data_IF_310995945347
#
_entry.id   IF_310995945347
#
_cell.length_a   1.000
_cell.length_b   1.000
_cell.length_c   1.000
_cell.angle_alpha   90.00
_cell.angle_beta   90.00
_cell.angle_gamma   90.00
#
_symmetry.space_group_name_H-M   'P 1'
#
loop_
_entity.id
_entity.type
_entity.pdbx_description
1 polymer ?
#
# COMPACT_ATOMS: atom_id res chain seq x y z
N UNK A 1 -5.74 10.64 10.54
CA UNK A 1 -6.11 11.39 8.99
C UNK A 1 -7.33 12.49 8.85
N UNK A 2 -6.63 13.71 9.27
CA UNK A 2 -7.46 15.29 8.77
C UNK A 2 -7.47 15.50 7.37
N UNK A 3 -8.40 16.26 7.09
CA UNK A 3 -7.62 16.48 5.62
C UNK A 3 -7.88 15.69 4.78
N UNK A 4 -8.95 14.53 4.48
CA UNK A 4 -8.74 13.60 3.60
C UNK A 4 -10.04 13.98 3.23
N UNK A 5 -10.42 14.85 1.45
CA UNK A 5 -11.82 14.64 0.89
C UNK A 5 -12.01 13.90 0.13
N UNK A 6 -13.42 13.06 -0.14
CA UNK A 6 -13.39 11.69 -1.57
C UNK A 6 -13.42 12.62 -2.58
N UNK A 7 -13.13 12.14 -3.81
CA UNK A 7 -12.67 12.67 -5.11
C UNK A 7 -13.31 11.75 -6.16
N UNK A 8 -13.71 12.65 -7.15
CA UNK A 8 -14.00 11.60 -8.36
C UNK A 8 -13.57 12.71 -9.22
N UNK A 9 -13.26 11.88 -10.80
CA UNK A 9 -12.72 12.96 -11.93
C UNK A 9 -14.05 12.87 -12.70
N UNK A 10 -13.76 14.35 -13.07
CA UNK A 10 -14.46 15.22 -14.29
C UNK A 10 -13.42 15.54 -15.60
N UNK A 11 -13.65 15.55 -16.39
CA UNK A 11 -12.16 15.60 -17.58
C UNK A 11 -11.01 15.66 -17.52
N UNK A 12 -10.29 14.79 -17.03
CA UNK A 12 -9.40 14.51 -15.76
C UNK A 12 -8.75 15.80 -15.07
N UNK A 13 -10.02 16.35 -14.03
CA UNK A 13 -9.66 17.37 -13.05
C UNK A 13 -10.35 16.51 -11.96
N UNK A 14 -9.87 16.30 -10.68
CA UNK A 14 -10.18 15.64 -9.62
C UNK A 14 -11.09 16.79 -9.06
N UNK A 15 -12.46 16.32 -8.62
CA UNK A 15 -13.41 17.06 -8.24
C UNK A 15 -14.08 16.36 -6.57
N UNK A 16 -14.38 17.70 -5.90
CA UNK A 16 -15.12 16.64 -4.19
C UNK A 16 -15.80 15.94 -4.84
N UNK A 17 -16.61 14.86 -4.07
CA UNK A 17 -17.94 14.16 -4.40
C UNK A 17 -18.63 14.85 -3.40
N UNK A 18 -19.78 15.26 -4.29
CA UNK A 18 -21.05 15.59 -3.27
C UNK A 18 -21.84 13.97 -2.97
N UNK A 19 -22.88 13.81 -2.47
CA UNK A 19 -23.54 12.86 -2.02
C UNK A 19 -24.10 11.81 -3.32
N UNK A 20 -24.67 12.51 -4.49
CA UNK A 20 -25.09 12.20 -5.54
C UNK A 20 -24.14 11.57 -6.71
N UNK A 21 -22.40 11.50 -6.44
CA UNK A 21 -22.01 11.05 -7.22
C UNK A 21 -20.89 10.02 -7.30
N UNK A 22 -22.21 8.88 -6.98
CA UNK A 22 -21.50 7.29 -6.40
C UNK A 22 -20.52 6.55 -7.77
N UNK A 23 -21.19 7.23 -9.15
CA UNK A 23 -21.19 6.05 -10.42
C UNK A 23 -20.08 7.22 -10.93
N UNK A 24 -19.48 7.84 -11.05
CA UNK A 24 -18.22 9.02 -11.39
C UNK A 24 -17.07 8.40 -10.45
N UNK A 25 -16.86 7.56 -9.11
CA UNK A 25 -15.82 7.31 -8.40
C UNK A 25 -14.58 6.85 -9.28
N UNK A 26 -14.82 6.20 -10.29
CA UNK A 26 -14.06 5.30 -11.04
C UNK A 26 -14.01 5.34 -12.78
N UNK A 27 -13.32 5.65 -13.64
CA UNK A 27 -13.26 5.33 -15.40
C UNK A 27 -12.06 4.44 -15.53
N UNK A 28 -12.43 3.37 -15.83
CA UNK A 28 -11.27 2.48 -16.41
C UNK A 28 -11.01 2.76 -17.60
N UNK A 29 -11.59 3.34 -18.45
CA UNK A 29 -11.10 3.96 -19.77
C UNK A 29 -10.56 5.11 -19.70
N UNK A 30 -10.74 5.96 -18.92
CA UNK A 30 -9.49 7.19 -18.63
C UNK A 30 -8.54 6.65 -17.58
N UNK A 31 -8.44 5.80 -16.95
CA UNK A 31 -7.45 5.34 -16.02
C UNK A 31 -7.67 6.17 -14.47
N UNK A 32 -8.81 6.56 -14.09
CA UNK A 32 -9.24 7.33 -13.37
C UNK A 32 -9.64 6.54 -12.18
N UNK A 33 -8.75 6.35 -10.66
CA UNK A 33 -8.83 5.13 -9.84
C UNK A 33 -8.76 5.43 -8.19
N UNK A 34 -8.70 7.47 -8.06
CA UNK A 34 -8.48 7.54 -7.00
C UNK A 34 -9.73 8.05 -5.98
N UNK A 35 -9.77 7.61 -5.01
CA UNK A 35 -10.90 7.89 -4.16
C UNK A 35 -11.14 9.10 -3.81
N UNK A 36 -10.19 9.71 -2.97
CA UNK A 36 -9.72 10.56 -1.88
C UNK A 36 -8.27 11.54 -2.45
N UNK A 37 -8.80 12.46 -1.91
CA UNK A 37 -7.32 13.74 -2.24
C UNK A 37 -7.21 14.51 -0.71
N UNK A 38 -6.07 14.77 -0.33
CA UNK A 38 -5.49 15.37 0.58
C UNK A 38 -5.29 16.97 0.15
N UNK A 39 -5.49 18.27 1.28
CA UNK A 39 -5.34 19.54 1.23
C UNK A 39 -3.82 19.47 0.02
N UNK A 40 -3.15 19.00 0.17
CA UNK A 40 -1.46 19.23 -0.53
C UNK A 40 -1.57 18.28 -1.19
N UNK A 41 -2.70 17.96 -2.32
CA UNK A 41 -2.47 17.85 -3.68
C UNK A 41 -2.41 16.00 -3.99
N UNK A 42 -2.26 15.45 -2.93
CA UNK A 42 -1.66 13.99 -2.74
C UNK A 42 -3.34 13.06 -2.68
N UNK A 43 -2.95 11.79 -3.80
CA UNK A 43 -4.19 11.30 -4.18
C UNK A 43 -4.34 10.11 -3.53
N UNK A 44 -5.06 9.39 -2.86
CA UNK A 44 -5.20 7.90 -2.28
C UNK A 44 -6.24 7.36 -3.26
N UNK A 45 -5.82 5.76 -2.66
CA UNK A 45 -6.69 4.68 -2.98
C UNK A 45 -7.29 3.49 -1.91
N UNK A 46 -8.30 3.38 -1.87
CA UNK A 46 -8.82 3.08 -0.41
C UNK A 46 -8.52 0.58 -1.04
N UNK A 47 -8.04 0.58 -1.05
CA UNK A 47 -8.23 -0.96 -1.26
C UNK A 47 -8.58 -1.73 -0.31
N UNK A 48 -10.01 -2.17 -0.62
CA UNK A 48 -10.58 -3.33 0.59
C UNK A 48 -9.51 -4.35 0.84
N UNK A 49 -9.77 -5.20 2.02
CA UNK A 49 -9.30 -6.09 2.37
C UNK A 49 -10.02 -7.24 1.74
N UNK A 50 -9.03 -7.80 0.62
CA UNK A 50 -9.39 -8.74 -0.17
C UNK A 50 -8.43 -10.55 0.11
N UNK A 51 -8.86 -11.31 -0.28
CA UNK A 51 -8.82 -12.64 -0.39
C UNK A 51 -8.03 -13.05 -2.27
N UNK A 52 -7.07 -13.68 -2.67
CA UNK A 52 -7.26 -14.01 -3.58
C UNK A 52 -6.84 -15.36 -3.96
N UNK A 53 -6.84 -16.03 -5.83
CA UNK A 53 -6.44 -17.12 -6.21
C UNK A 53 -5.74 -17.23 -7.36
N UNK A 54 -4.98 -17.93 -7.66
CA UNK A 54 -4.05 -18.04 -8.44
C UNK A 54 -4.30 -19.20 -9.40
N UNK A 55 -4.51 -18.37 -10.84
CA UNK A 55 -4.73 -19.07 -11.69
C UNK A 55 -3.57 -19.38 -12.85
N UNK A 56 -2.66 -20.84 -12.78
CA UNK A 56 -1.59 -20.82 -13.29
C UNK A 56 -1.67 -20.75 -14.62
N UNK A 57 -3.06 -21.43 -15.06
CA UNK A 57 -3.42 -21.79 -16.75
C UNK A 57 -2.94 -20.54 -17.60
N UNK A 58 -3.44 -19.35 -17.16
CA UNK A 58 -3.80 -18.09 -17.90
C UNK A 58 -3.32 -16.54 -17.04
N UNK A 59 -2.39 -17.13 -15.87
CA UNK A 59 -1.38 -16.00 -15.44
C UNK A 59 -2.12 -15.34 -14.84
N UNK A 60 -3.57 -15.32 -14.30
CA UNK A 60 -4.30 -14.16 -13.99
C UNK A 60 -4.55 -14.38 -11.97
N UNK A 61 -5.55 -13.26 -11.96
CA UNK A 61 -5.46 -13.79 -10.03
C UNK A 61 -6.98 -13.65 -9.81
N UNK A 62 -7.71 -13.75 -9.48
CA UNK A 62 -9.34 -13.93 -9.27
C UNK A 62 -9.01 -13.95 -7.51
N UNK A 63 -9.88 -12.12 -7.28
CA UNK A 63 -10.14 -11.53 -5.99
C UNK A 63 -11.68 -11.37 -5.42
N UNK A 64 -11.64 -11.56 -4.37
CA UNK A 64 -12.96 -11.27 -3.94
C UNK A 64 -12.38 -10.22 -2.09
N UNK A 65 -13.63 -9.59 -2.10
CA UNK A 65 -13.17 -8.67 -1.22
C UNK A 65 -14.15 -9.68 0.37
N UNK A 66 -13.65 -9.17 1.22
CA UNK A 66 -13.97 -9.52 2.27
C UNK A 66 -14.49 -8.86 3.34
N UNK A 67 -15.48 -10.03 4.07
CA UNK A 67 -16.50 -8.97 5.29
C UNK A 67 -15.49 -7.90 6.68
N UNK A 68 -15.82 -7.29 6.14
CA UNK A 68 -14.95 -6.32 7.36
C UNK A 68 -13.74 -6.88 7.73
N UNK A 69 -13.24 -7.14 9.03
CA UNK A 69 -12.37 -8.17 9.46
C UNK A 69 -11.69 -9.45 9.57
N UNK A 70 -13.44 -10.37 8.89
CA UNK A 70 -13.37 -11.39 9.08
C UNK A 70 -12.62 -12.07 7.83
N UNK A 71 -12.12 -13.18 7.69
CA UNK A 71 -12.11 -13.93 6.21
C UNK A 71 -12.82 -14.35 5.73
N UNK A 72 -14.40 -14.09 5.76
CA UNK A 72 -15.54 -14.16 5.10
C UNK A 72 -15.95 -13.68 3.98
N UNK A 73 -16.18 -13.70 2.90
CA UNK A 73 -16.66 -13.45 1.67
C UNK A 73 -18.01 -13.66 0.40
N UNK A 74 -18.63 -12.77 0.17
CA UNK A 74 -19.74 -13.35 -0.67
C UNK A 74 -19.51 -14.29 -2.05
N UNK A 75 -19.74 -15.27 -2.75
CA UNK A 75 -19.61 -15.69 -3.78
C UNK A 75 -20.35 -14.98 -5.01
N UNK A 76 -19.45 -15.73 -6.06
CA UNK A 76 -20.98 -15.61 -7.48
C UNK A 76 -22.29 -15.45 -7.35
N UNK A 77 -22.75 -16.28 -6.56
CA UNK A 77 -23.95 -16.50 -6.13
C UNK A 77 -24.94 -15.52 -4.90
N UNK A 78 -23.93 -15.05 -4.29
CA UNK A 78 -24.20 -14.35 -3.15
C UNK A 78 -24.43 -15.37 -1.65
N UNK A 79 -23.64 -16.34 -1.56
CA UNK A 79 -23.40 -17.05 -0.66
C UNK A 79 -22.12 -17.08 -0.04
N UNK A 80 -22.16 -16.67 1.84
CA UNK A 80 -21.16 -16.68 2.71
C UNK A 80 -20.39 -18.36 2.25
N UNK A 81 -19.17 -17.82 1.99
CA UNK A 81 -17.66 -18.39 2.31
C UNK A 81 -16.70 -18.05 3.23
N UNK A 82 -15.47 -18.67 3.49
CA UNK A 82 -14.09 -18.29 4.26
C UNK A 82 -13.35 -19.00 3.16
N UNK A 83 -12.09 -17.89 3.43
CA UNK A 83 -11.06 -17.71 2.99
C UNK A 83 -9.65 -18.30 3.91
N UNK A 84 -8.77 -19.10 3.17
CA UNK A 84 -8.07 -20.08 3.81
C UNK A 84 -7.00 -18.54 4.25
N UNK A 85 -6.23 -19.03 5.73
CA UNK A 85 -5.74 -17.78 5.88
C UNK A 85 -4.10 -18.85 6.60
N UNK A 86 -2.63 -18.18 6.61
CA UNK A 86 -2.27 -18.69 7.33
C UNK A 86 -2.22 -18.96 9.13
N UNK A 87 -2.21 -19.77 9.84
CA UNK A 87 -2.33 -19.94 11.21
C UNK A 87 -1.11 -20.25 11.54
N UNK A 88 -0.06 -20.69 11.47
CA UNK A 88 1.12 -21.21 11.76
C UNK A 88 2.18 -20.91 10.78
N UNK A 89 3.53 -21.40 11.37
CA UNK A 89 4.90 -20.96 10.72
C UNK A 89 4.78 -22.13 9.52
N UNK A 90 4.04 -23.26 9.75
CA UNK A 90 4.47 -24.39 8.57
C UNK A 90 2.73 -24.31 7.78
N UNK A 91 1.69 -23.94 8.02
CA UNK A 91 0.75 -24.09 7.84
C UNK A 91 0.34 -23.11 6.33
N UNK A 92 1.00 -23.23 5.14
CA UNK A 92 0.93 -22.50 4.09
C UNK A 92 -0.47 -23.04 3.23
N UNK A 93 -1.38 -21.87 3.05
CA UNK A 93 -2.70 -22.56 2.51
C UNK A 93 -2.16 -21.70 0.95
N UNK A 94 -2.76 -22.77 -0.25
CA UNK A 94 -2.18 -23.14 -1.60
C UNK A 94 -3.35 -22.08 -1.94
N UNK A 95 -3.09 -20.95 -2.58
CA UNK A 95 -3.29 -19.85 -3.45
C UNK A 95 -4.09 -20.07 -4.51
N UNK A 96 -3.44 -21.62 -5.29
CA UNK A 96 -3.82 -21.95 -6.83
C UNK A 96 -5.13 -22.95 -6.30
N UNK A 97 -5.31 -23.37 -5.07
CA UNK A 97 -6.54 -23.75 -4.98
C UNK A 97 -7.61 -23.56 -4.12
N UNK A 98 -7.08 -22.69 -3.06
CA UNK A 98 -8.94 -21.92 -2.34
C UNK A 98 -8.15 -20.34 -2.64
N UNK A 99 -8.73 -19.55 -2.28
CA UNK A 99 -8.68 -18.02 -1.72
C UNK A 99 -8.54 -18.04 -0.95
N UNK A 100 -6.92 -17.28 -0.49
CA UNK A 100 -6.55 -16.67 0.12
C UNK A 100 -6.25 -15.46 0.85
N UNK A 101 -6.27 -15.14 2.02
CA UNK A 101 -5.98 -13.78 2.57
C UNK A 101 -4.72 -12.89 2.14
N UNK A 102 -5.18 -11.89 1.46
CA UNK A 102 -3.91 -11.58 1.53
C UNK A 102 -2.78 -11.75 3.11
N UNK A 103 -1.70 -11.42 3.03
CA UNK A 103 -0.94 -11.05 4.02
C UNK A 103 -1.12 -9.84 5.20
N UNK A 104 -1.03 -8.72 4.12
CA UNK A 104 -0.95 -7.34 4.51
C UNK A 104 -2.17 -6.82 5.10
N UNK A 105 -3.17 -7.19 5.47
CA UNK A 105 -4.50 -7.02 6.09
C UNK A 105 -4.89 -7.86 7.25
N UNK A 106 -3.59 -8.92 7.59
CA UNK A 106 -3.76 -10.04 8.77
C UNK A 106 -3.05 -9.33 9.94
N UNK A 107 -3.54 -9.78 10.86
CA UNK A 107 -2.64 -10.05 12.17
C UNK A 107 -2.07 -11.04 12.23
N UNK A 108 -0.89 -11.08 12.10
CA UNK A 108 -0.11 -12.53 12.19
C UNK A 108 1.33 -12.46 13.03
N UNK A 109 1.48 -11.31 14.17
CA UNK A 109 1.89 -11.19 15.65
C UNK A 109 2.14 -12.54 16.11
N UNK A 110 1.15 -13.57 16.09
CA UNK A 110 1.18 -15.27 16.52
C UNK A 110 1.94 -16.22 16.08
N UNK A 111 2.54 -15.82 14.81
CA UNK A 111 3.03 -16.53 13.52
C UNK A 111 4.36 -15.75 13.16
N UNK A 112 4.71 -14.47 14.04
CA UNK A 112 5.98 -14.17 13.68
C UNK A 112 6.47 -13.28 12.28
N UNK A 113 5.39 -12.96 11.81
CA UNK A 113 5.11 -12.29 10.53
C UNK A 113 5.93 -13.07 9.09
N UNK A 114 5.93 -14.14 9.10
CA UNK A 114 6.32 -15.15 8.20
C UNK A 114 5.87 -14.87 7.00
N UNK A 115 4.94 -14.18 6.82
CA UNK A 115 4.31 -13.75 5.37
C UNK A 115 3.88 -12.55 5.20
N UNK A 116 4.83 -11.64 5.73
CA UNK A 116 5.05 -10.48 5.55
C UNK A 116 3.71 -9.77 5.83
N UNK A 117 2.97 -10.34 7.11
CA UNK A 117 1.77 -10.00 7.96
C UNK A 117 1.62 -8.45 8.50
N UNK A 118 0.26 -8.01 9.09
CA UNK A 118 0.47 -7.06 9.78
C UNK A 118 0.29 -6.90 11.18
N UNK A 119 0.71 -6.44 12.05
CA UNK A 119 0.46 -6.04 13.64
C UNK A 119 -1.04 -5.92 14.29
N UNK A 120 -2.03 -5.89 13.23
CA UNK A 120 -3.71 -5.75 13.73
C UNK A 120 -4.31 -6.45 12.37
N UNK A 121 -5.53 -6.55 12.32
CA UNK A 121 -6.60 -6.70 11.58
C UNK A 121 -6.80 -5.47 11.08
N UNK A 122 -6.55 -5.44 9.51
CA UNK A 122 -7.28 -4.17 8.92
C UNK A 122 -8.56 -4.39 8.01
N UNK A 123 -9.47 -3.69 7.29
CA UNK A 123 -10.59 -3.41 6.99
C UNK A 123 -10.12 -3.14 5.33
N UNK A 124 -8.93 -2.90 5.25
CA UNK A 124 -8.28 -2.20 3.79
C UNK A 124 -7.27 -1.57 4.55
N UNK A 125 -6.84 -0.66 3.23
CA UNK A 125 -5.58 -0.45 3.25
C UNK A 125 -5.63 1.04 2.42
N UNK A 126 -5.05 2.60 2.48
CA UNK A 126 -5.10 3.28 1.74
C UNK A 126 -3.87 3.02 1.04
N UNK A 127 -3.74 3.43 0.18
CA UNK A 127 -2.55 3.64 -1.18
C UNK A 127 -2.17 5.12 -1.70
N UNK A 128 -1.67 5.32 -1.30
CA UNK A 128 -1.01 6.77 -2.29
C UNK A 128 -0.77 6.94 -3.54
N UNK A 129 -0.90 7.45 -4.72
CA UNK A 129 -1.12 7.46 -5.70
C UNK A 129 0.23 8.44 -6.16
N UNK A 130 1.38 7.78 -6.39
CA UNK A 130 1.87 8.57 -6.94
C UNK A 130 2.58 8.80 -8.35
N UNK A 131 2.61 9.59 -9.01
CA UNK A 131 2.92 8.96 -10.14
C UNK A 131 4.56 8.04 -10.36
N UNK A 132 4.46 7.29 -10.84
CA UNK A 132 5.87 5.96 -10.88
C UNK A 132 6.92 6.64 -11.59
N UNK A 133 7.67 6.89 -10.38
CA UNK A 133 9.07 7.97 -10.43
C UNK A 133 9.75 7.17 -12.01
N UNK A 134 9.66 7.64 -13.01
CA UNK A 134 10.28 7.64 -14.19
C UNK A 134 11.77 7.76 -13.80
N UNK A 135 12.58 7.44 -13.06
CA UNK A 135 14.02 7.72 -12.35
C UNK A 135 14.92 7.60 -13.77
N UNK A 136 14.98 8.73 -14.69
CA UNK A 136 16.11 8.56 -15.36
C UNK A 136 17.16 9.55 -15.13
N UNK A 137 18.38 8.16 -15.28
CA UNK A 137 19.31 9.21 -14.38
C UNK A 137 20.11 9.72 -15.10
N UNK A 138 19.80 10.17 -16.91
CA UNK A 138 20.17 11.32 -17.35
C UNK A 138 19.08 12.68 -17.23
N UNK A 139 18.05 12.88 -16.59
CA UNK A 139 17.59 14.08 -16.29
C UNK A 139 17.56 14.39 -14.87
N UNK A 140 18.71 13.36 -13.78
CA UNK A 140 18.76 14.24 -12.46
C UNK A 140 19.24 15.75 -12.22
N UNK A 141 19.66 16.51 -14.17
CA UNK A 141 20.53 17.30 -13.66
C UNK A 141 19.71 18.45 -15.36
N UNK A 142 17.90 17.64 -15.47
CA UNK A 142 17.16 18.70 -15.79
C UNK A 142 16.62 19.95 -14.93
N UNK A 143 16.12 20.92 -14.98
CA UNK A 143 15.52 22.06 -14.33
C UNK A 143 14.63 22.04 -14.29
N UNK A 144 14.04 20.78 -13.38
CA UNK A 144 12.77 20.32 -13.00
C UNK A 144 13.32 20.47 -11.51
N UNK A 145 12.16 21.23 -10.92
CA UNK A 145 12.11 21.22 -9.51
C UNK A 145 12.30 20.23 -8.93
N UNK A 146 13.45 19.97 -7.92
CA UNK A 146 13.79 19.34 -7.31
C UNK A 146 13.27 19.10 -5.89
N UNK A 147 12.34 18.25 -5.83
CA UNK A 147 11.33 18.26 -4.41
C UNK A 147 12.16 17.10 -3.51
N UNK A 148 13.20 17.94 -2.70
CA UNK A 148 14.00 17.14 -1.65
C UNK A 148 12.70 16.88 -0.62
N UNK A 149 12.89 15.39 0.14
CA UNK A 149 12.15 15.11 1.30
C UNK A 149 12.48 15.66 2.75
N UNK A 150 12.01 17.06 3.41
CA UNK A 150 12.60 16.91 4.50
C UNK A 150 12.15 16.44 5.63
N UNK A 151 11.46 14.74 5.50
CA UNK A 151 11.83 13.66 6.34
C UNK A 151 13.68 13.53 6.19
N UNK A 152 13.80 13.43 7.15
CA UNK A 152 15.17 12.92 7.64
C UNK A 152 15.22 11.44 8.01
N UNK A 153 16.29 10.77 7.21
CA UNK A 153 16.13 8.97 7.52
C UNK A 153 17.06 9.09 9.23
N UNK A 154 16.11 8.62 9.99
CA UNK A 154 17.30 8.44 11.57
C UNK A 154 17.86 6.99 12.10
N UNK A 155 17.66 6.10 10.74
CA UNK A 155 18.51 5.11 10.72
C UNK A 155 19.72 5.33 10.03
N UNK A 156 20.86 5.11 10.74
CA UNK A 156 22.33 5.03 10.31
C UNK A 156 22.44 3.63 9.41
N UNK A 157 21.97 2.96 9.41
CA UNK A 157 22.56 1.77 8.92
C UNK A 157 20.94 0.80 8.26
N UNK A 158 21.15 0.38 7.36
CA UNK A 158 20.51 -1.06 6.58
C UNK A 158 21.23 -2.12 6.52
N UNK A 159 20.19 -3.20 6.84
CA UNK A 159 20.81 -4.48 6.23
C UNK A 159 20.60 -4.73 5.07
N UNK A 160 21.74 -4.93 4.82
CA UNK A 160 21.70 -5.47 3.15
C UNK A 160 21.67 -7.06 3.20
N UNK A 161 21.40 -7.65 2.22
CA UNK A 161 21.33 -8.80 1.35
C UNK A 161 22.94 -10.05 1.85
N UNK A 162 23.79 -9.04 1.90
CA UNK A 162 25.27 -9.58 1.89
C UNK A 162 25.49 -9.76 3.19
N UNK A 163 24.38 -9.78 4.11
CA UNK A 163 24.46 -10.12 6.01
C UNK A 163 25.17 -9.00 6.93
N UNK A 164 25.46 -7.88 5.85
CA UNK A 164 26.20 -6.35 6.42
C UNK A 164 25.36 -4.99 6.63
N UNK A 165 25.77 -4.10 7.41
CA UNK A 165 25.23 -3.23 7.83
C UNK A 165 25.63 -2.31 6.95
N UNK A 166 25.51 -1.83 5.85
CA UNK A 166 25.39 -0.19 5.41
C UNK A 166 24.97 0.96 5.54
N UNK A 167 25.87 2.07 5.35
CA UNK A 167 24.98 3.39 5.64
C UNK A 167 23.92 3.26 4.87
N UNK A 168 22.66 4.22 5.89
CA UNK A 168 21.50 4.17 4.60
C UNK A 168 21.25 5.13 3.98
N UNK A 169 21.34 4.89 3.01
CA UNK A 169 21.17 6.08 1.70
C UNK A 169 20.12 6.64 1.56
N UNK A 170 19.74 7.81 1.91
CA UNK A 170 19.07 8.32 1.15
C UNK A 170 19.34 9.28 0.00
N UNK A 171 18.79 8.73 -1.14
CA UNK A 171 19.79 9.04 -2.77
C UNK A 171 19.31 10.41 -3.48
N UNK A 172 18.34 11.19 -2.51
CA UNK A 172 18.17 12.43 -2.99
C UNK A 172 18.75 13.40 -2.66
N UNK A 173 19.08 13.71 -1.10
CA UNK A 173 19.26 14.20 -0.52
C UNK A 173 20.62 14.57 -0.08
N UNK A 174 21.46 13.45 -0.15
CA UNK A 174 22.81 13.46 0.53
C UNK A 174 23.28 13.70 1.82
N UNK A 175 22.12 13.58 2.62
CA UNK A 175 22.49 13.87 3.53
C UNK A 175 22.42 12.86 4.87
N UNK A 176 23.67 12.14 5.56
CA UNK A 176 23.57 11.66 6.26
C UNK A 176 23.18 11.56 7.80
N UNK A 177 22.41 10.71 8.47
CA UNK A 177 22.25 10.93 9.93
C UNK A 177 23.57 10.96 10.47
N UNK A 178 24.28 11.10 11.54
CA UNK A 178 25.03 11.03 12.63
C UNK A 178 24.44 11.35 13.51
N UNK A 179 23.54 10.41 14.19
CA UNK A 179 23.08 10.29 15.83
C UNK A 179 23.71 9.80 16.90
N UNK A 180 24.70 10.57 17.43
CA UNK A 180 25.76 10.00 18.83
C UNK A 180 24.77 9.63 19.59
N UNK A 181 24.46 8.34 20.18
CA UNK A 181 23.97 7.40 21.69
C UNK A 181 22.56 8.19 22.45
N UNK A 182 21.89 7.29 22.05
CA UNK A 182 20.46 7.51 23.26
C UNK A 182 19.41 8.29 22.18
N UNK A 183 18.45 8.05 22.31
CA UNK A 183 16.54 8.17 21.94
C UNK A 183 16.36 8.38 20.59
N UNK A 184 15.79 7.37 20.35
CA UNK A 184 14.92 7.59 18.94
C UNK A 184 14.22 6.47 18.50
N UNK A 185 13.42 6.80 19.00
CA UNK A 185 11.60 5.40 19.05
C UNK A 185 10.93 6.01 17.18
N UNK A 186 10.70 4.66 16.90
CA UNK A 186 10.07 4.14 15.59
C UNK A 186 9.19 5.50 14.79
N UNK A 187 8.92 4.74 13.42
CA UNK A 187 8.44 4.86 12.77
C UNK A 187 7.81 6.07 11.65
N UNK A 188 8.48 5.67 10.66
CA UNK A 188 8.49 6.34 9.44
C UNK A 188 7.33 6.17 8.15
N UNK A 189 5.99 7.18 8.38
CA UNK A 189 5.08 7.09 6.79
C UNK A 189 5.49 8.05 6.24
N UNK A 190 6.31 8.36 4.89
CA UNK A 190 6.74 9.27 3.97
C UNK A 190 4.94 10.11 3.61
N UNK A 191 5.05 11.27 3.28
CA UNK A 191 3.71 12.02 3.00
C UNK A 191 4.56 13.54 2.83
N UNK A 192 4.34 14.04 1.14
CA UNK A 192 4.60 15.33 1.69
C UNK A 192 3.76 15.98 0.01
N UNK A 193 3.37 17.15 0.15
CA UNK A 193 2.65 18.29 -0.78
C UNK A 193 2.69 18.40 -1.99
#
# INVERSE_FOLDING_TARGET
MSGMSAIYFDNNKATKVGNTDKDKWYSYNDKEWANAQTEDGSMWVWIPRYAYKINKSNQTFDVVFLVGTTDNYYDKDGKLQTAKRQTSETDIPDATKDYVVHPAFTNESNIGYVNGGWKKELTGIWVSKFEAGYFDKNLVDADKEKYSSSVNYSQTYGYTPAAKNEDARNYLDGVYPRCNKRLCSTSSIYKRK
#
